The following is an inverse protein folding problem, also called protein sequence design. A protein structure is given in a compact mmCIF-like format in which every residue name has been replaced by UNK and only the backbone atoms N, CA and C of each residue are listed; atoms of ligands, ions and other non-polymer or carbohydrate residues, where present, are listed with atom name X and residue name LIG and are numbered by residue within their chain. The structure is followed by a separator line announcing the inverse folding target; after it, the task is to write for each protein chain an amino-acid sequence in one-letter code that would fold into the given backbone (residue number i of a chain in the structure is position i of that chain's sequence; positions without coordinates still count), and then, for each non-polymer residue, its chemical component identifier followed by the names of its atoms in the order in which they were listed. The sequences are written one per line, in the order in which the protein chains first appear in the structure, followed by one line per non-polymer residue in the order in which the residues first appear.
data_IF_129064197865
#
_entry.id   IF_129064197865
#
_cell.length_a   1.000
_cell.length_b   1.000
_cell.length_c   1.000
_cell.angle_alpha   90.00
_cell.angle_beta   90.00
_cell.angle_gamma   90.00
#
_symmetry.space_group_name_H-M   'P 1'
#
loop_
_entity.id
_entity.type
_entity.pdbx_description
1 polymer ?
#
# COMPACT_ATOMS: atom_id res chain seq x y z
N UNK A 1 19.20 -17.72 -8.17
CA UNK A 1 17.43 -16.68 -8.69
C UNK A 1 16.29 -17.58 -8.00
N UNK A 2 15.80 -19.34 -8.80
CA UNK A 2 14.73 -19.77 -8.33
C UNK A 2 14.61 -20.12 -6.97
N UNK A 3 15.67 -20.02 -6.08
CA UNK A 3 15.88 -20.54 -4.36
C UNK A 3 15.04 -18.86 -3.70
N UNK A 4 15.51 -18.30 -4.51
CA UNK A 4 15.39 -17.07 -3.59
C UNK A 4 13.63 -16.39 -3.97
N UNK A 5 13.53 -16.58 -5.23
CA UNK A 5 12.11 -16.71 -5.68
C UNK A 5 10.62 -17.41 -4.57
N UNK A 6 11.62 -18.69 -4.74
CA UNK A 6 10.88 -19.59 -4.14
C UNK A 6 10.37 -19.48 -2.53
N UNK A 7 11.31 -19.25 -2.24
CA UNK A 7 11.61 -18.66 -0.45
C UNK A 7 11.05 -17.61 -0.26
N UNK A 8 10.81 -16.19 -0.93
CA UNK A 8 10.01 -14.95 -0.62
C UNK A 8 8.97 -15.53 -0.93
N UNK A 9 8.21 -16.30 -1.91
CA UNK A 9 7.18 -16.84 -1.85
C UNK A 9 6.29 -18.09 -0.91
N UNK A 10 7.18 -18.32 -0.47
CA UNK A 10 6.99 -19.24 1.27
C UNK A 10 6.97 -18.33 2.25
N UNK A 11 7.99 -17.54 2.62
CA UNK A 11 7.86 -17.03 3.42
C UNK A 11 6.20 -15.63 3.34
N UNK A 12 5.78 -15.30 2.17
CA UNK A 12 4.38 -14.67 2.18
C UNK A 12 3.39 -15.90 2.56
N UNK A 13 3.75 -16.89 1.92
CA UNK A 13 2.07 -17.82 2.43
C UNK A 13 2.27 -18.41 4.11
N UNK A 14 3.73 -18.38 4.41
CA UNK A 14 3.51 -18.49 6.26
C UNK A 14 2.75 -17.30 6.75
N UNK A 15 2.91 -16.26 6.24
CA UNK A 15 2.06 -15.16 6.40
C UNK A 15 1.32 -14.42 5.88
N UNK A 16 0.35 -15.44 5.38
CA UNK A 16 -1.01 -14.71 4.39
C UNK A 16 -2.07 -14.67 5.58
N UNK A 17 -2.55 -15.57 6.31
CA UNK A 17 -3.68 -15.23 6.91
C UNK A 17 -3.03 -13.74 7.82
N UNK A 18 -2.12 -13.56 8.16
CA UNK A 18 -1.66 -12.18 8.92
C UNK A 18 -2.01 -11.17 8.13
N UNK A 19 -1.72 -11.55 6.52
CA UNK A 19 -1.91 -10.12 5.83
C UNK A 19 -3.01 -10.25 5.64
N UNK A 20 -4.00 -11.25 5.35
CA UNK A 20 -5.71 -10.88 4.84
C UNK A 20 -6.20 -10.61 6.18
N UNK A 21 -5.67 -10.19 7.85
CA UNK A 21 -6.16 -9.83 8.90
C UNK A 21 -6.01 -8.59 9.05
N UNK A 22 -4.87 -8.19 8.56
CA UNK A 22 -4.28 -6.93 8.64
C UNK A 22 -4.83 -5.64 7.51
N UNK A 23 -5.06 -6.51 6.03
CA UNK A 23 -6.05 -5.87 5.01
C UNK A 23 -7.36 -5.38 5.35
N UNK A 24 -8.06 -6.60 6.38
CA UNK A 24 -9.41 -5.88 6.65
C UNK A 24 -9.26 -5.36 7.69
N UNK A 25 -8.62 -5.28 8.84
CA UNK A 25 -9.05 -4.04 9.62
C UNK A 25 -8.04 -2.81 8.70
N UNK A 26 -7.34 -2.80 8.52
CA UNK A 26 -6.33 -1.19 7.20
C UNK A 26 -8.15 -0.68 6.82
N UNK A 27 -8.78 -1.57 6.08
CA UNK A 27 -10.03 -0.98 4.95
C UNK A 27 -10.94 -0.68 5.88
N UNK A 28 -11.43 -1.53 7.55
CA UNK A 28 -12.16 -1.10 8.38
C UNK A 28 -11.70 0.45 8.56
N UNK A 29 -10.73 0.53 9.13
CA UNK A 29 -10.21 1.90 9.93
C UNK A 29 -10.48 2.91 8.93
N UNK A 30 -10.08 2.71 7.46
CA UNK A 30 -9.94 4.01 6.57
C UNK A 30 -11.20 4.12 6.27
N UNK A 31 -12.40 3.11 5.98
CA UNK A 31 -13.91 3.46 5.83
C UNK A 31 -14.87 3.60 6.82
N UNK A 32 -14.35 4.10 7.96
CA UNK A 32 -14.85 4.12 9.26
C UNK A 32 -14.36 5.91 9.86
N UNK A 33 -12.90 6.04 9.34
CA UNK A 33 -12.23 7.26 9.52
C UNK A 33 -12.74 8.09 8.51
N UNK A 34 -13.22 7.82 7.32
CA UNK A 34 -13.93 8.53 6.33
C UNK A 34 -15.16 8.91 6.78
N UNK A 35 -16.15 8.25 7.22
CA UNK A 35 -17.59 8.23 7.53
C UNK A 35 -17.59 9.81 8.99
N UNK A 36 -16.35 9.54 9.89
CA UNK A 36 -16.28 10.81 10.88
C UNK A 36 -15.71 12.13 10.41
N UNK A 37 -14.49 11.86 9.45
CA UNK A 37 -14.25 12.82 8.77
C UNK A 37 -14.66 13.78 8.06
N UNK A 38 -16.76 13.29 7.44
CA UNK A 38 -17.76 14.10 7.19
C UNK A 38 -18.31 14.33 8.11
N UNK A 39 -18.44 15.24 8.92
CA UNK A 39 -19.84 15.58 9.74
C UNK A 39 -20.56 15.72 9.20
N UNK A 40 -22.10 15.69 9.07
CA UNK A 40 -23.46 15.90 8.56
C UNK A 40 -23.42 17.42 8.43
N UNK A 41 -23.20 18.50 7.19
CA UNK A 41 -23.35 19.77 6.64
C UNK A 41 -25.54 19.82 7.48
N UNK A 42 -25.21 20.20 8.54
CA UNK A 42 -27.19 20.95 8.68
C UNK A 42 -27.34 21.73 7.70
N UNK A 43 -27.64 22.02 6.73
CA UNK A 43 -28.03 22.69 6.16
C UNK A 43 -29.59 22.52 4.55
N UNK A 44 -30.25 21.64 4.94
CA UNK A 44 -31.53 21.39 4.23
C UNK A 44 -32.53 21.87 5.09
N UNK A 45 -33.09 23.44 5.32
CA UNK A 45 -34.17 23.56 5.82
C UNK A 45 -34.99 24.27 4.26
N UNK A 46 -36.09 23.36 3.36
CA UNK A 46 -36.89 23.81 2.82
C UNK A 46 -37.98 24.31 3.38
N UNK A 47 -38.60 25.41 3.60
CA UNK A 47 -39.81 25.81 3.87
C UNK A 47 -40.45 27.08 2.97
N UNK A 48 -41.32 27.15 2.30
CA UNK A 48 -42.15 27.71 1.22
C UNK A 48 -42.34 29.20 2.25
N UNK A 49 -42.63 30.01 1.23
CA UNK A 49 -43.82 31.35 1.32
C UNK A 49 -42.47 32.70 2.12
N UNK A 50 -42.16 33.78 1.68
CA UNK A 50 -42.89 35.08 0.93
C UNK A 50 -42.07 36.14 0.92
N UNK A 51 -42.53 37.02 0.39
CA UNK A 51 -41.69 37.65 -0.49
C UNK A 51 -41.26 39.14 -0.11
N UNK A 52 -40.06 40.01 -1.45
CA UNK A 52 -39.74 40.81 -0.88
C UNK A 52 -40.33 42.53 -0.49
N UNK A 53 -39.59 43.67 -0.56
CA UNK A 53 -39.07 44.68 -1.16
C UNK A 53 -37.83 45.00 -0.96
N UNK A 54 -37.31 45.75 -2.01
CA UNK A 54 -36.87 46.90 -2.37
C UNK A 54 -35.94 47.77 -2.11
N UNK A 55 -35.00 48.03 -2.24
CA UNK A 55 -34.27 49.32 -1.79
C UNK A 55 -34.50 50.75 -1.81
N UNK A 56 -34.50 51.71 -0.95
CA UNK A 56 -33.13 52.71 -1.64
C UNK A 56 -32.07 52.98 -0.89
N UNK A 57 -30.63 53.32 -1.39
CA UNK A 57 -29.51 54.68 -1.04
C UNK A 57 -30.29 56.16 -1.09
N UNK A 58 -29.52 57.32 -0.83
CA UNK A 58 -28.28 57.39 0.07
C UNK A 58 -28.67 58.24 1.27
N UNK A 59 -27.58 58.61 1.81
CA UNK A 59 -27.22 59.80 3.19
C UNK A 59 -27.80 60.63 2.96
N UNK A 60 -27.07 62.24 3.96
CA UNK A 60 -25.71 62.27 5.01
C UNK A 60 -25.56 62.93 6.58
N UNK A 61 -24.29 63.13 6.90
CA UNK A 61 -24.39 64.40 7.84
C UNK A 61 -24.23 63.60 8.90
N UNK A 62 -22.72 64.01 10.08
CA UNK A 62 -22.57 64.37 11.46
C UNK A 62 -21.54 63.98 11.70
N UNK A 63 -20.39 64.31 11.62
CA UNK A 63 -19.22 65.32 12.67
C UNK A 63 -19.15 63.94 14.30
N UNK A 64 -17.55 63.67 14.46
CA UNK A 64 -17.15 63.87 15.71
C UNK A 64 -17.08 63.04 16.47
N UNK A 65 -16.03 62.69 16.88
CA UNK A 65 -15.37 61.88 17.91
C UNK A 65 -14.47 60.56 18.09
N UNK A 66 -13.77 59.75 18.02
CA UNK A 66 -12.61 59.70 19.00
C UNK A 66 -12.70 57.84 19.33
N UNK A 67 -11.84 56.91 19.54
CA UNK A 67 -11.57 56.00 20.33
C UNK A 67 -11.38 54.75 19.57
N UNK A 68 -10.04 54.15 19.20
CA UNK A 68 -9.55 52.79 19.71
C UNK A 68 -9.87 51.76 19.18
N UNK A 69 -9.51 50.56 18.43
CA UNK A 69 -9.32 49.08 18.56
C UNK A 69 -9.58 48.77 17.21
N UNK A 70 -8.01 48.90 16.63
CA UNK A 70 -7.56 47.54 15.87
C UNK A 70 -7.69 46.33 16.38
N UNK A 71 -8.38 45.53 15.95
CA UNK A 71 -9.19 44.03 16.01
C UNK A 71 -8.40 43.98 14.77
N UNK A 72 -7.33 43.09 14.74
CA UNK A 72 -6.53 42.58 13.31
C UNK A 72 -6.90 41.33 14.14
N UNK A 73 -7.89 40.66 14.06
CA UNK A 73 -7.92 39.41 14.83
C UNK A 73 -7.29 38.54 14.00
N UNK A 74 -6.59 37.77 14.20
CA UNK A 74 -5.05 36.88 13.50
C UNK A 74 -6.00 35.91 12.62
N UNK A 75 -5.88 35.79 11.59
CA UNK A 75 -5.91 34.10 10.92
C UNK A 75 -5.00 33.53 11.08
N UNK A 76 -5.28 33.32 12.09
CA UNK A 76 -4.41 32.19 13.34
C UNK A 76 -4.26 30.99 11.86
N UNK A 77 -3.63 30.92 11.37
CA UNK A 77 -3.01 29.21 10.30
C UNK A 77 -3.32 28.20 11.39
N UNK A 78 -4.48 27.95 11.35
CA UNK A 78 -5.20 26.10 12.00
C UNK A 78 -4.67 25.62 10.75
N UNK A 79 -3.41 25.81 9.83
CA UNK A 79 -3.39 24.39 9.32
C UNK A 79 -3.88 22.97 9.91
N UNK A 80 -4.90 22.93 9.16
CA UNK A 80 -5.62 21.74 9.63
C UNK A 80 -5.47 20.06 9.23
N UNK A 81 -4.31 19.89 9.88
CA UNK A 81 -3.79 18.65 10.76
C UNK A 81 -4.61 18.01 10.98
N UNK A 82 -6.16 17.59 10.30
CA UNK A 82 -6.39 16.14 10.48
C UNK A 82 -5.44 15.23 11.24
N UNK A 83 -5.22 15.55 11.99
CA UNK A 83 -4.33 14.34 12.69
C UNK A 83 -5.41 13.45 13.19
N UNK A 84 -6.33 12.35 12.64
CA UNK A 84 -6.81 11.77 13.48
C UNK A 84 -5.99 10.84 14.54
N UNK A 85 -6.47 10.57 15.64
CA UNK A 85 -5.24 10.29 16.12
C UNK A 85 -5.38 8.86 16.28
N UNK A 86 -4.30 8.59 15.22
CA UNK A 86 -3.74 7.13 15.11
C UNK A 86 -4.15 5.74 16.26
N UNK A 87 -4.53 5.42 16.92
CA UNK A 87 -4.38 4.04 17.36
C UNK A 87 -3.03 3.44 17.09
N UNK A 88 -2.16 3.55 18.11
CA UNK A 88 -0.55 3.62 18.18
C UNK A 88 -0.57 2.26 17.38
N UNK A 89 -1.36 1.53 17.09
CA UNK A 89 -1.65 -0.14 16.01
C UNK A 89 -1.22 -0.09 14.26
N UNK A 90 -1.96 0.90 14.02
CA UNK A 90 -2.79 1.44 12.66
C UNK A 90 -1.25 1.62 11.86
N UNK A 91 -0.25 2.45 11.81
CA UNK A 91 1.12 2.40 11.53
C UNK A 91 1.06 0.93 11.40
N UNK A 92 1.67 0.34 12.74
CA UNK A 92 2.11 -1.02 13.06
C UNK A 92 1.97 -1.89 11.72
N UNK A 93 0.30 -2.40 12.05
CA UNK A 93 -0.47 -2.92 10.94
C UNK A 93 0.19 -2.65 9.58
N UNK A 94 0.12 -1.26 9.50
CA UNK A 94 0.24 -1.05 7.87
C UNK A 94 1.85 -1.03 7.24
N UNK A 95 2.98 -0.92 8.62
CA UNK A 95 4.43 -1.53 8.39
C UNK A 95 4.12 -2.89 7.68
N UNK A 96 4.38 -3.78 8.68
CA UNK A 96 3.78 -4.89 8.14
C UNK A 96 3.31 -5.77 7.57
N UNK A 97 1.83 -5.27 6.98
CA UNK A 97 1.30 -5.48 6.22
C UNK A 97 2.12 -5.09 4.88
N UNK A 98 2.74 -4.20 4.34
CA UNK A 98 3.36 -3.77 3.22
C UNK A 98 4.66 -4.99 3.46
N UNK A 99 5.59 -4.69 4.14
CA UNK A 99 6.01 -6.02 4.68
C UNK A 99 5.86 -7.75 4.08
N UNK A 100 4.93 -7.72 4.34
CA UNK A 100 4.37 -9.22 3.84
C UNK A 100 3.94 -9.49 2.81
N UNK A 101 3.57 -8.38 2.24
CA UNK A 101 3.23 -8.31 1.10
C UNK A 101 4.78 -8.13 0.15
N UNK A 102 5.80 -7.32 -0.07
CA UNK A 102 6.43 -7.18 -0.43
C UNK A 102 6.89 -8.60 -0.70
N UNK A 103 7.09 -9.73 -0.22
CA UNK A 103 7.66 -10.85 -0.48
C UNK A 103 7.26 -11.07 -1.54
N UNK A 104 5.63 -11.08 -2.06
CA UNK A 104 5.57 -11.59 -3.32
C UNK A 104 5.99 -10.68 -4.28
N UNK A 105 6.19 -9.58 -4.33
CA UNK A 105 6.62 -8.71 -5.13
C UNK A 105 8.11 -9.13 -5.70
N UNK A 106 9.18 -9.40 -4.27
CA UNK A 106 9.88 -10.03 -4.63
C UNK A 106 10.28 -11.39 -5.10
N UNK A 107 9.63 -12.45 -4.82
CA UNK A 107 9.46 -13.53 -5.27
C UNK A 107 9.14 -13.74 -7.06
N UNK A 108 8.06 -12.42 -7.44
CA UNK A 108 8.18 -12.55 -9.21
C UNK A 108 9.21 -12.14 -9.43
N UNK A 109 10.16 -10.80 -9.12
CA UNK A 109 10.91 -10.51 -9.57
C UNK A 109 12.07 -11.37 -9.80
N UNK A 110 12.23 -12.09 -8.44
CA UNK A 110 13.35 -12.98 -8.45
C UNK A 110 12.94 -14.16 -9.36
N UNK A 111 11.86 -14.21 -9.88
CA UNK A 111 11.30 -15.87 -10.71
C UNK A 111 11.46 -15.11 -12.18
N UNK A 112 11.19 -14.11 -12.56
CA UNK A 112 11.53 -13.03 -13.86
C UNK A 112 12.70 -13.45 -13.87
N UNK A 113 13.60 -12.90 -13.82
CA UNK A 113 15.36 -12.67 -13.84
C UNK A 113 15.66 -14.14 -13.44
N UNK A 114 14.93 -15.06 -12.99
CA UNK A 114 15.39 -16.48 -13.40
C UNK A 114 14.79 -16.79 -14.84
N UNK A 115 13.76 -16.78 -15.08
CA UNK A 115 13.85 -17.32 -16.59
C UNK A 115 14.44 -16.07 -17.68
N UNK A 116 14.75 -14.99 -17.32
CA UNK A 116 15.30 -14.26 -18.32
C UNK A 116 16.92 -14.97 -18.34
N UNK A 117 17.40 -15.44 -17.24
CA UNK A 117 18.49 -16.17 -17.11
C UNK A 117 18.54 -17.78 -17.99
N UNK A 118 17.43 -18.39 -17.36
CA UNK A 118 17.31 -19.77 -18.10
C UNK A 118 16.97 -19.48 -19.22
N UNK A 119 16.64 -18.55 -20.20
CA UNK A 119 16.38 -18.32 -21.65
C UNK A 119 17.74 -18.10 -22.64
N UNK A 120 18.73 -17.85 -21.62
CA UNK A 120 20.12 -17.68 -22.24
C UNK A 120 20.87 -19.07 -22.51
N UNK A 121 20.51 -19.93 -21.47
CA UNK A 121 20.67 -21.37 -21.10
C UNK A 121 20.08 -22.59 -21.46
N UNK A 122 19.11 -22.12 -22.48
CA UNK A 122 17.81 -23.41 -22.31
C UNK A 122 17.66 -24.91 -22.55
N UNK A 123 18.84 -24.96 -22.89
CA UNK A 123 19.78 -26.27 -23.02
C UNK A 123 19.68 -27.30 -21.48
N UNK A 124 20.74 -26.53 -20.96
CA UNK A 124 20.83 -26.81 -19.92
C UNK A 124 19.47 -27.27 -18.88
N UNK A 125 19.01 -25.81 -19.20
CA UNK A 125 17.61 -25.66 -18.07
C UNK A 125 16.48 -27.13 -18.42
N UNK A 126 16.33 -26.97 -19.43
CA UNK A 126 16.04 -27.97 -20.52
C UNK A 126 15.88 -29.78 -20.06
N UNK A 127 17.27 -29.60 -20.00
CA UNK A 127 17.50 -31.33 -19.43
C UNK A 127 17.31 -31.15 -17.83
N UNK A 128 17.18 -30.08 -16.92
CA UNK A 128 17.52 -30.29 -15.28
C UNK A 128 16.26 -30.39 -15.00
N UNK A 129 15.06 -29.45 -15.85
CA UNK A 129 13.64 -30.15 -15.69
C UNK A 129 13.21 -31.31 -16.08
N UNK A 130 14.11 -31.88 -17.20
CA UNK A 130 13.61 -33.33 -17.40
C UNK A 130 13.77 -33.95 -16.49
N UNK A 131 14.99 -34.11 -15.96
CA UNK A 131 15.41 -35.07 -15.19
C UNK A 131 15.15 -34.68 -13.45
N UNK A 132 14.92 -33.14 -13.11
CA UNK A 132 14.28 -33.09 -11.49
C UNK A 132 13.51 -32.64 -11.37
N UNK A 133 12.40 -32.66 -11.97
CA UNK A 133 11.01 -31.98 -12.07
C UNK A 133 10.84 -30.62 -12.48
N UNK A 134 9.54 -30.29 -13.04
CA UNK A 134 9.56 -28.37 -13.85
C UNK A 134 9.57 -27.46 -12.23
N UNK A 135 10.30 -26.58 -12.22
CA UNK A 135 10.01 -26.06 -10.80
C UNK A 135 9.12 -25.10 -11.13
N UNK A 136 8.16 -24.27 -10.57
CA UNK A 136 7.11 -23.38 -10.23
C UNK A 136 7.57 -22.27 -9.18
N UNK A 137 7.07 -20.93 -9.48
CA UNK A 137 6.84 -20.02 -8.34
C UNK A 137 6.34 -20.86 -7.05
N UNK A 138 5.44 -21.88 -7.29
CA UNK A 138 4.49 -22.66 -6.45
C UNK A 138 5.04 -23.84 -5.47
N UNK A 139 6.08 -24.04 -6.37
CA UNK A 139 7.04 -25.51 -5.81
C UNK A 139 7.06 -25.57 -4.36
N UNK A 140 7.58 -26.71 -3.82
CA UNK A 140 7.75 -26.89 -2.50
C UNK A 140 9.09 -26.87 -2.18
N UNK A 141 9.80 -26.76 -1.07
CA UNK A 141 11.19 -26.69 -0.52
C UNK A 141 11.97 -27.53 -0.73
N UNK A 142 11.02 -28.58 -0.74
CA UNK A 142 11.83 -29.96 -1.25
C UNK A 142 12.03 -30.12 -2.48
N UNK A 143 11.20 -30.21 -3.08
CA UNK A 143 11.26 -29.54 -4.97
C UNK A 143 12.52 -28.73 -5.29
N UNK A 144 12.32 -27.60 -4.52
CA UNK A 144 13.77 -27.03 -5.14
C UNK A 144 14.95 -27.39 -4.34
N UNK A 145 15.01 -27.79 -3.82
CA UNK A 145 16.30 -28.56 -2.64
C UNK A 145 16.52 -29.67 -4.00
N UNK A 146 15.68 -30.23 -4.36
CA UNK A 146 16.31 -31.82 -5.51
C UNK A 146 16.51 -31.16 -6.36
N UNK A 147 15.98 -29.92 -7.33
CA UNK A 147 15.94 -29.26 -8.15
C UNK A 147 17.64 -28.53 -8.23
N UNK A 148 17.36 -27.94 -6.97
CA UNK A 148 18.92 -27.10 -6.69
C UNK A 148 20.41 -28.44 -6.57
N UNK A 149 20.33 -29.24 -5.76
CA UNK A 149 20.86 -30.57 -5.90
C UNK A 149 21.91 -31.09 -7.07
N UNK A 150 20.64 -31.22 -7.84
CA UNK A 150 20.61 -31.83 -9.35
C UNK A 150 21.65 -30.83 -10.00
N UNK A 151 20.91 -29.63 -10.45
CA UNK A 151 21.91 -28.10 -10.94
C UNK A 151 23.21 -28.38 -10.78
N UNK A 152 23.73 -28.34 -9.58
CA UNK A 152 24.89 -28.27 -9.14
C UNK A 152 25.71 -29.19 -8.98
N UNK A 153 25.23 -30.96 -8.85
CA UNK A 153 26.10 -31.74 -9.45
C UNK A 153 26.28 -31.74 -10.73
N UNK A 154 25.54 -31.67 -12.15
CA UNK A 154 25.63 -31.49 -13.38
C UNK A 154 26.84 -30.07 -13.30
N UNK A 155 26.50 -29.17 -12.91
CA UNK A 155 27.35 -28.38 -13.36
C UNK A 155 29.18 -28.58 -12.36
N UNK A 156 29.01 -29.09 -11.66
CA UNK A 156 30.42 -29.58 -11.03
C UNK A 156 31.07 -30.81 -12.13
N UNK A 157 29.94 -31.19 -12.56
CA UNK A 157 30.23 -32.21 -14.18
C UNK A 157 31.18 -31.60 -15.10
N UNK A 158 30.44 -30.95 -15.30
CA UNK A 158 31.01 -29.86 -16.84
C UNK A 158 31.91 -28.99 -15.95
N UNK A 159 32.23 -28.31 -15.11
CA UNK A 159 33.78 -27.62 -14.42
C UNK A 159 34.65 -28.73 -14.99
N UNK A 160 34.68 -30.43 -14.79
CA UNK A 160 35.63 -31.27 -14.09
C UNK A 160 35.97 -31.81 -15.63
N UNK A 161 35.65 -31.80 -16.82
CA UNK A 161 35.44 -31.60 -18.37
C UNK A 161 37.01 -31.03 -18.63
N UNK A 162 37.73 -31.84 -18.97
CA UNK A 162 39.32 -31.30 -19.39
C UNK A 162 39.02 -30.56 -20.49
#
# INVERSE_FOLDING_TARGET
MRCQAILYMAMFRYKKDTAIKYSRTLNEHFKSSSRIAQAPSPCIARSISTPSPISPMPSPAGSVSSQTGSTASSCGSSSLSSSVSVPHYIPTITSSFVNITSYILYAYDFWEQADLLARKNKKFFSKLSAAACFLSLNSSMIELVHYTRHGLQWLRLESNMP
#
